data_IF_779649300453
#
_entry.id   IF_779649300453
#
_cell.length_a   1.000
_cell.length_b   1.000
_cell.length_c   1.000
_cell.angle_alpha   90.00
_cell.angle_beta   90.00
_cell.angle_gamma   90.00
#
_symmetry.space_group_name_H-M   'P 1'
#
loop_
_entity.id
_entity.type
_entity.pdbx_description
1 polymer ?
#
# COMPACT_ATOMS: atom_id res chain seq x y z
N UNK A 1 5.06 5.54 -20.13
CA UNK A 1 4.49 6.04 -19.23
C UNK A 1 5.46 5.94 -17.56
N UNK A 2 5.76 6.88 -16.98
CA UNK A 2 6.32 7.21 -15.44
C UNK A 2 5.38 8.26 -14.89
N UNK A 3 5.38 7.12 -13.75
CA UNK A 3 4.54 7.76 -12.47
C UNK A 3 5.31 7.14 -11.03
N UNK A 4 4.91 8.47 -10.39
CA UNK A 4 5.39 8.63 -8.60
C UNK A 4 5.08 8.08 -8.05
N UNK A 5 6.22 7.29 -6.92
CA UNK A 5 5.90 6.11 -5.96
C UNK A 5 5.07 7.29 -4.47
N UNK A 6 3.81 6.91 -4.34
CA UNK A 6 3.09 7.81 -3.29
C UNK A 6 4.15 8.36 -1.92
N UNK A 7 5.30 7.37 -1.56
CA UNK A 7 5.70 7.57 -0.10
C UNK A 7 7.01 7.73 -0.46
N UNK A 8 8.21 6.83 -1.58
CA UNK A 8 9.20 7.84 -1.47
C UNK A 8 9.54 8.77 -2.34
N UNK A 9 8.35 8.92 -3.56
CA UNK A 9 8.72 10.34 -3.97
C UNK A 9 9.51 9.67 -5.38
N UNK A 10 9.68 8.71 -5.63
CA UNK A 10 10.85 8.27 -6.78
C UNK A 10 10.08 8.03 -8.21
N UNK A 11 9.85 8.71 -9.43
CA UNK A 11 9.57 8.88 -10.57
C UNK A 11 10.26 6.86 -10.99
N UNK A 12 9.09 6.27 -11.41
CA UNK A 12 9.66 4.92 -12.06
C UNK A 12 8.83 4.54 -12.97
N UNK A 13 9.27 3.61 -13.74
CA UNK A 13 8.03 3.62 -15.01
C UNK A 13 7.68 2.08 -14.24
N UNK A 14 6.12 1.92 -14.67
CA UNK A 14 4.80 1.45 -14.47
C UNK A 14 5.04 0.26 -13.72
N UNK A 15 5.92 -0.56 -14.58
CA UNK A 15 5.99 -1.68 -14.14
C UNK A 15 6.60 -2.13 -13.00
N UNK A 16 7.60 -1.20 -12.11
CA UNK A 16 8.60 -1.30 -11.12
C UNK A 16 6.90 -0.71 -10.06
N UNK A 17 5.97 -0.55 -10.00
CA UNK A 17 5.34 0.44 -9.18
C UNK A 17 3.77 -0.86 -9.44
N UNK A 18 3.40 -1.24 -7.62
CA UNK A 18 2.10 -1.41 -7.94
C UNK A 18 0.88 -0.83 -7.12
N UNK A 19 -0.21 -1.49 -6.74
CA UNK A 19 -1.09 -0.68 -6.34
C UNK A 19 -1.41 -1.26 -5.31
N UNK A 20 -1.56 -0.75 -3.94
CA UNK A 20 -2.18 -0.88 -2.62
C UNK A 20 -3.36 -1.07 -2.69
N UNK A 21 -3.56 -2.42 -2.09
CA UNK A 21 -5.03 -3.27 -1.76
C UNK A 21 -5.84 -2.48 -1.15
N UNK A 22 -5.44 -1.70 -0.24
CA UNK A 22 -6.03 -0.97 0.98
C UNK A 22 -6.22 0.77 0.46
N UNK A 23 -5.44 1.30 -0.32
CA UNK A 23 -5.59 2.65 -0.45
C UNK A 23 -5.76 3.06 -1.74
N UNK A 24 -5.00 2.57 -2.57
CA UNK A 24 -5.64 2.53 -4.32
C UNK A 24 -4.53 3.02 -5.04
N UNK A 25 -3.82 3.76 -3.84
CA UNK A 25 -2.27 4.33 -4.47
C UNK A 25 -1.14 3.50 -5.45
N UNK A 26 -0.56 4.09 -6.12
CA UNK A 26 0.97 3.63 -6.77
C UNK A 26 1.62 3.47 -5.41
N UNK A 27 2.77 2.39 -5.54
CA UNK A 27 4.10 2.47 -4.82
C UNK A 27 5.33 1.85 -5.62
N UNK A 28 6.64 2.00 -5.03
CA UNK A 28 7.49 1.00 -5.61
C UNK A 28 7.67 -0.32 -4.96
N UNK A 29 7.81 -0.98 -5.48
CA UNK A 29 8.34 -2.54 -4.90
C UNK A 29 8.92 -2.39 -3.62
N UNK A 30 9.98 -2.16 -2.90
CA UNK A 30 10.75 -1.61 -2.00
C UNK A 30 9.50 -1.11 -0.52
N UNK A 31 8.70 -0.28 -1.32
CA UNK A 31 7.65 0.80 -0.32
C UNK A 31 6.46 0.19 -0.03
N UNK A 32 6.17 -1.65 -0.79
CA UNK A 32 4.92 -2.15 -0.06
C UNK A 32 5.72 -3.73 0.56
N UNK A 33 5.11 -4.24 1.60
CA UNK A 33 4.97 -5.21 1.90
C UNK A 33 3.65 -6.54 1.29
N UNK A 34 4.01 -7.24 1.33
CA UNK A 34 3.07 -8.62 1.72
C UNK A 34 2.07 -8.87 2.81
N UNK A 35 0.79 -8.95 2.84
CA UNK A 35 0.00 -9.30 4.27
C UNK A 35 0.47 -9.86 5.36
N UNK A 36 1.32 -9.62 5.89
CA UNK A 36 2.29 -10.67 7.14
C UNK A 36 0.63 -11.16 8.33
N UNK A 37 -0.37 -10.13 8.52
CA UNK A 37 -1.25 -10.26 9.12
C UNK A 37 -2.36 -11.72 9.05
N UNK A 38 -2.99 -11.95 7.19
CA UNK A 38 -3.38 -12.93 6.85
C UNK A 38 -2.53 -14.13 6.62
N UNK A 39 -0.96 -13.79 6.12
CA UNK A 39 -0.38 -14.44 5.23
C UNK A 39 -0.71 -15.21 3.89
N UNK A 40 -1.37 -13.92 3.56
CA UNK A 40 -1.65 -13.75 2.11
C UNK A 40 -0.38 -13.40 1.63
N UNK A 41 0.21 -13.78 0.50
CA UNK A 41 1.64 -13.61 -0.24
C UNK A 41 1.00 -12.40 -1.62
N UNK A 42 0.00 -12.84 -1.93
CA UNK A 42 -0.84 -12.40 -2.87
C UNK A 42 -1.22 -10.73 -3.22
N UNK A 43 -1.72 -10.32 -1.24
CA UNK A 43 -2.07 -9.18 -0.97
C UNK A 43 -0.86 -7.97 -1.03
N UNK A 44 -0.53 -7.58 -1.65
CA UNK A 44 0.01 -6.12 -1.35
C UNK A 44 0.08 -5.09 -0.55
N UNK A 45 0.37 -4.00 0.53
CA UNK A 45 0.29 -3.51 1.19
C UNK A 45 1.14 -2.18 1.39
N UNK A 46 0.59 -0.68 1.28
CA UNK A 46 2.10 -0.08 1.44
C UNK A 46 2.64 -0.02 2.77
N UNK A 47 3.89 0.39 3.07
CA UNK A 47 4.51 0.61 4.46
C UNK A 47 3.33 1.18 5.50
N UNK A 48 3.10 2.50 4.77
CA UNK A 48 1.99 3.25 5.67
C UNK A 48 1.06 2.33 6.07
N UNK A 49 -0.03 1.31 4.85
CA UNK A 49 -1.04 0.53 5.22
C UNK A 49 -0.79 -0.65 6.54
N UNK A 50 0.20 -1.22 6.22
CA UNK A 50 0.91 -1.89 7.08
C UNK A 50 0.97 -1.67 8.18
N UNK A 51 1.72 -0.76 8.75
CA UNK A 51 2.19 0.20 9.97
C UNK A 51 0.56 0.02 10.60
N UNK A 52 -0.84 0.41 9.70
CA UNK A 52 -1.58 0.50 10.26
C UNK A 52 -2.75 -0.46 10.75
N UNK A 53 -2.12 -1.70 10.00
CA UNK A 53 -2.78 -3.05 10.33
C UNK A 53 -1.86 -3.65 11.79
N UNK A 54 0.07 -3.88 11.91
CA UNK A 54 0.16 -3.74 13.02
C UNK A 54 0.13 -3.19 14.02
N UNK A 55 0.18 -1.82 14.31
CA UNK A 55 -0.20 -1.05 15.28
C UNK A 55 -0.94 0.24 14.76
N UNK A 56 -2.26 -0.62 14.95
CA UNK A 56 -3.36 0.75 14.79
C UNK A 56 -3.70 1.85 15.98
N UNK A 57 -3.68 3.14 15.33
CA UNK A 57 -3.72 3.85 16.08
C UNK A 57 -4.19 3.96 17.16
N UNK A 58 -4.08 3.96 18.68
CA UNK A 58 -4.36 3.95 19.59
C UNK A 58 -5.72 5.35 19.94
N UNK A 59 -6.87 4.73 19.57
CA UNK A 59 -8.13 5.84 19.58
C UNK A 59 -8.51 6.85 20.95
N UNK A 60 -8.93 7.52 21.25
CA UNK A 60 -9.27 8.03 22.42
C UNK A 60 -10.08 6.24 23.10
N UNK A 61 -9.61 6.79 24.47
CA UNK A 61 -11.01 5.73 25.14
C UNK A 61 -12.42 5.08 24.89
N UNK A 62 -12.67 6.58 24.48
CA UNK A 62 -14.70 6.72 24.05
C UNK A 62 -14.68 5.99 22.04
N UNK A 63 -13.45 6.01 21.73
CA UNK A 63 -13.44 5.24 19.94
C UNK A 63 -14.32 4.54 19.94
N UNK A 64 -14.37 3.83 20.87
CA UNK A 64 -15.24 2.38 20.81
C UNK A 64 -17.16 2.87 20.64
N UNK A 65 -17.24 3.78 21.51
CA UNK A 65 -18.57 4.28 22.02
C UNK A 65 -18.68 5.37 20.61
N UNK A 66 -17.83 6.06 20.05
CA UNK A 66 -17.87 6.35 18.60
C UNK A 66 -18.26 5.47 17.53
N UNK A 67 -17.93 4.52 17.61
CA UNK A 67 -17.83 3.43 16.27
C UNK A 67 -19.66 3.09 16.28
N UNK A 68 -19.77 2.45 17.82
CA UNK A 68 -21.04 2.13 18.10
C UNK A 68 -22.14 2.87 17.56
N UNK A 69 -21.82 4.18 18.12
CA UNK A 69 -22.86 5.44 17.86
C UNK A 69 -22.79 5.20 16.00
N UNK A 70 -21.48 5.57 15.52
CA UNK A 70 -21.27 5.63 14.25
C UNK A 70 -22.29 4.09 13.23
N UNK A 71 -22.35 3.18 13.90
CA UNK A 71 -23.26 1.93 13.05
C UNK A 71 -24.51 1.76 13.64
N UNK A 72 -25.20 2.56 14.60
CA UNK A 72 -26.51 2.89 14.50
C UNK A 72 -26.88 3.89 13.89
N UNK A 73 -26.35 4.47 13.46
CA UNK A 73 -26.75 5.92 12.85
C UNK A 73 -27.07 6.06 11.52
N UNK A 74 -26.73 4.23 10.92
CA UNK A 74 -27.40 3.87 9.56
C UNK A 74 -28.75 3.61 9.83
N UNK A 75 -29.41 3.37 11.09
CA UNK A 75 -30.68 2.76 11.50
C UNK A 75 -31.56 3.49 12.03
N UNK A 76 -31.08 4.22 13.03
CA UNK A 76 -31.98 5.13 14.02
C UNK A 76 -31.29 6.50 14.28
N UNK A 77 -32.45 7.37 14.52
CA UNK A 77 -31.99 8.80 14.94
C UNK A 77 -31.70 8.68 15.96
N UNK A 78 -32.48 8.13 17.17
CA UNK A 78 -32.52 8.08 18.88
C UNK A 78 -31.41 6.83 19.17
N UNK A 79 -30.85 6.61 20.14
CA UNK A 79 -30.71 5.57 20.88
C UNK A 79 -30.71 6.12 22.11
N UNK A 80 -31.02 5.21 23.40
CA UNK A 80 -30.74 4.90 24.25
C UNK A 80 -29.84 3.91 24.57
N UNK A 81 -28.91 4.86 25.53
CA UNK A 81 -28.06 3.40 26.89
C UNK A 81 -27.97 3.45 27.74
N UNK A 82 -27.74 2.88 28.31
CA UNK A 82 -27.87 2.53 30.17
C UNK A 82 -26.03 2.97 30.26
N UNK A 83 -25.40 3.25 31.41
CA UNK A 83 -24.60 3.23 32.42
C UNK A 83 -24.05 2.16 31.92
N UNK A 84 -24.14 1.40 32.41
CA UNK A 84 -23.88 -0.19 32.07
C UNK A 84 -23.39 -0.55 30.89
N UNK A 85 -24.34 -0.37 29.91
CA UNK A 85 -24.23 -0.96 27.91
C UNK A 85 -22.99 0.56 27.92
N UNK A 86 -22.88 1.41 28.26
CA UNK A 86 -21.88 2.26 27.87
C UNK A 86 -20.03 1.87 28.51
N UNK A 87 -19.92 1.68 29.62
CA UNK A 87 -19.07 0.89 30.09
C UNK A 87 -18.64 -0.20 29.26
N UNK A 88 -19.97 -1.34 28.98
CA UNK A 88 -19.64 -2.54 28.20
C UNK A 88 -19.04 -2.06 26.47
N UNK A 89 -19.24 -1.31 25.87
CA UNK A 89 -18.71 -0.73 24.96
C UNK A 89 -17.37 0.08 24.94
N UNK A 90 -17.45 0.54 26.15
CA UNK A 90 -16.25 1.24 25.84
C UNK A 90 -14.74 0.28 26.30
N UNK A 91 -14.91 -1.40 27.01
CA UNK A 91 -14.64 -2.00 27.70
C UNK A 91 -13.38 -1.37 28.79
N UNK A 92 -13.83 -0.20 29.65
CA UNK A 92 -13.52 0.29 30.60
C UNK A 92 -14.83 1.01 31.42
N UNK A 93 -14.42 1.49 32.46
CA UNK A 93 -15.05 1.66 33.28
C UNK A 93 -15.39 3.06 33.28
N UNK A 94 -16.46 3.70 33.23
CA UNK A 94 -16.74 5.41 33.34
C UNK A 94 -16.40 5.98 34.35
N UNK A 95 -15.62 7.23 34.38
CA UNK A 95 -14.99 7.55 35.64
C UNK A 95 -16.36 8.20 36.87
N UNK A 96 -15.88 8.54 38.30
CA UNK A 96 -17.21 8.63 38.77
C UNK A 96 -18.12 9.58 38.61
N UNK A 97 -17.70 11.03 38.16
CA UNK A 97 -18.26 12.09 37.56
C UNK A 97 -18.92 12.34 36.27
N UNK A 98 -18.78 11.12 35.38
CA UNK A 98 -20.06 10.42 34.85
C UNK A 98 -21.45 10.23 35.36
N UNK A 99 -21.19 9.07 36.41
CA UNK A 99 -22.24 9.32 37.49
C UNK A 99 -23.17 10.16 38.14
N UNK A 100 -22.21 10.83 38.65
CA UNK A 100 -22.58 12.15 39.56
C UNK A 100 -22.84 13.42 38.67
N UNK A 101 -22.37 13.55 37.91
CA UNK A 101 -22.70 14.89 37.01
C UNK A 101 -23.66 14.99 35.97
N UNK A 102 -24.30 15.70 35.76
CA UNK A 102 -25.13 15.77 34.08
C UNK A 102 -24.35 16.44 33.29
N UNK A 103 -23.46 17.65 33.90
CA UNK A 103 -22.80 18.29 33.10
C UNK A 103 -21.54 17.72 32.24
N UNK A 104 -21.44 16.26 33.06
CA UNK A 104 -20.10 15.64 32.42
C UNK A 104 -20.23 15.09 30.72
N UNK A 105 -21.63 15.11 30.87
CA UNK A 105 -22.51 14.22 29.45
C UNK A 105 -22.89 15.90 28.72
N UNK A 106 -22.48 17.02 28.96
CA UNK A 106 -22.32 18.20 28.25
C UNK A 106 -22.04 18.31 26.53
N UNK A 107 -22.24 18.57 25.37
CA UNK A 107 -21.68 18.37 24.17
C UNK A 107 -20.80 19.46 23.84
N UNK A 108 -19.45 19.36 24.49
CA UNK A 108 -18.33 20.69 24.34
C UNK A 108 -17.51 19.77 23.72
N UNK A 109 -17.30 20.15 22.73
CA UNK A 109 -16.46 19.85 22.11
C UNK A 109 -14.82 19.70 22.70
N UNK A 110 -14.19 20.56 23.37
CA UNK A 110 -12.81 20.54 23.99
C UNK A 110 -12.89 19.11 25.09
N UNK A 111 -13.93 18.66 25.33
CA UNK A 111 -13.85 17.44 26.39
C UNK A 111 -13.11 15.72 25.70
N UNK A 112 -12.74 15.41 25.94
CA UNK A 112 -12.05 14.03 25.22
C UNK A 112 -13.79 12.89 24.96
N UNK A 113 -14.33 12.94 26.26
CA UNK A 113 -15.65 11.83 26.26
C UNK A 113 -16.57 12.62 24.95
N UNK A 114 -17.14 13.92 24.96
CA UNK A 114 -17.71 14.56 24.44
C UNK A 114 -17.54 14.33 22.72
N UNK A 115 -15.92 14.53 22.58
CA UNK A 115 -15.74 14.53 21.46
C UNK A 115 -15.74 13.00 20.90
N UNK A 116 -16.29 11.71 21.71
CA UNK A 116 -16.09 10.87 21.31
C UNK A 116 -17.56 10.87 20.16
N UNK A 117 -18.93 10.89 21.02
CA UNK A 117 -20.03 10.99 20.31
C UNK A 117 -20.31 12.22 18.61
N UNK A 118 -19.63 13.06 19.54
CA UNK A 118 -19.80 14.50 18.71
C UNK A 118 -19.03 14.01 17.19
N UNK A 119 -17.76 13.26 16.97
CA UNK A 119 -17.09 12.98 16.17
C UNK A 119 -17.88 11.96 15.40
N UNK A 120 -18.75 11.03 15.65
CA UNK A 120 -19.85 10.23 15.26
C UNK A 120 -21.42 10.59 14.74
N UNK A 121 -21.76 12.37 14.85
CA UNK A 121 -22.31 13.05 14.63
C UNK A 121 -23.58 12.65 15.30
N UNK A 122 -23.77 12.47 16.57
CA UNK A 122 -24.79 12.54 17.64
C UNK A 122 -24.50 13.83 18.68
N UNK A 123 -25.37 13.89 19.57
CA UNK A 123 -25.95 14.99 20.64
C UNK A 123 -26.30 14.32 21.86
N UNK A 124 -25.99 14.18 22.95
CA UNK A 124 -26.56 13.78 23.98
C UNK A 124 -27.82 15.28 24.08
N UNK A 125 -28.89 14.41 24.32
CA UNK A 125 -30.00 14.92 24.22
C UNK A 125 -31.20 14.95 25.56
N UNK A 126 -30.69 13.94 26.34
CA UNK A 126 -31.01 13.80 28.11
C UNK A 126 -30.50 12.77 28.68
N UNK A 127 -29.35 13.01 29.80
CA UNK A 127 -28.86 12.34 30.69
C UNK A 127 -29.18 12.00 31.89
N UNK A 128 -30.38 10.75 32.77
CA UNK A 128 -30.79 10.50 33.08
C UNK A 128 -30.01 10.01 34.57
N UNK A 129 -29.44 10.45 35.43
CA UNK A 129 -28.71 9.94 36.62
C UNK A 129 -29.45 8.93 37.42
N UNK A 130 -30.09 9.13 37.68
CA UNK A 130 -31.83 8.28 38.54
C UNK A 130 -31.55 7.03 38.03
N UNK A 131 -32.06 7.10 37.08
CA UNK A 131 -32.71 5.87 36.07
C UNK A 131 -31.47 5.14 35.67
N UNK A 132 -30.15 5.85 35.21
CA UNK A 132 -28.44 5.59 34.63
C UNK A 132 -28.81 5.35 33.13
N UNK A 133 -29.27 5.83 32.59
CA UNK A 133 -29.54 5.98 31.45
C UNK A 133 -29.41 7.64 30.19
N UNK A 134 -29.41 7.41 29.31
CA UNK A 134 -28.92 8.42 28.70
C UNK A 134 -29.37 8.41 26.81
N UNK A 135 -30.30 9.29 26.60
CA UNK A 135 -30.58 9.65 24.79
C UNK A 135 -29.61 10.60 24.27
N UNK A 136 -28.86 9.49 23.01
CA UNK A 136 -28.30 10.13 22.40
C UNK A 136 -29.22 10.56 20.73
N UNK A 137 -29.10 11.95 20.27
CA UNK A 137 -29.82 12.07 19.23
C UNK A 137 -28.84 11.90 18.03
N UNK A 138 -29.18 11.82 16.93
CA UNK A 138 -27.98 12.14 15.33
C UNK A 138 -28.29 13.77 15.57
N UNK A 139 -26.94 14.49 14.89
CA UNK A 139 -27.26 15.60 14.93
C UNK A 139 -27.10 16.19 13.46
N UNK A 140 -28.17 16.58 12.79
CA UNK A 140 -28.26 16.76 11.75
C UNK A 140 -26.89 17.54 10.65
N UNK A 141 -25.90 18.41 12.16
CA UNK A 141 -24.96 19.13 11.55
C UNK A 141 -23.65 17.81 11.24
N UNK A 142 -23.46 16.96 10.67
CA UNK A 142 -22.51 16.80 10.32
C UNK A 142 -21.36 17.73 9.15
N UNK A 143 -20.45 18.27 10.26
CA UNK A 143 -19.45 18.80 9.90
C UNK A 143 -18.78 17.61 9.37
N UNK A 144 -18.56 17.45 8.17
CA UNK A 144 -17.84 16.60 7.49
C UNK A 144 -16.83 17.46 7.52
N UNK A 145 -15.31 16.69 8.42
CA UNK A 145 -14.42 16.85 8.17
C UNK A 145 -13.78 16.57 6.63
N UNK A 146 -13.63 17.76 6.12
CA UNK A 146 -12.64 17.45 4.92
C UNK A 146 -11.59 16.95 5.65
N UNK A 147 -11.59 15.91 4.42
CA UNK A 147 -9.82 15.46 4.45
C UNK A 147 -9.04 16.45 3.52
N UNK A 148 -8.61 18.01 4.65
CA UNK A 148 -7.98 18.08 4.13
C UNK A 148 -6.28 17.58 3.66
N UNK A 149 -6.19 17.47 2.68
CA UNK A 149 -5.45 16.61 1.77
C UNK A 149 -4.20 17.96 2.83
N UNK A 150 -3.48 17.77 3.73
CA UNK A 150 -2.44 18.12 4.05
C UNK A 150 -1.28 18.72 2.63
N UNK A 151 -1.54 19.70 1.98
CA UNK A 151 -1.01 20.12 0.83
C UNK A 151 0.16 19.86 1.49
N UNK A 152 1.06 18.50 0.71
CA UNK A 152 2.43 17.99 1.04
C UNK A 152 3.57 19.90 1.24
N UNK A 153 3.65 20.07 2.33
CA UNK A 153 4.46 20.80 2.62
C UNK A 153 5.86 20.56 1.75
N UNK A 154 6.88 20.86 1.37
CA UNK A 154 7.92 20.82 0.51
C UNK A 154 8.82 20.81 1.50
N UNK A 155 8.58 19.30 2.57
CA UNK A 155 9.49 18.95 3.32
C UNK A 155 10.48 18.16 2.39
N UNK A 156 11.69 18.98 3.33
CA UNK A 156 13.40 18.26 2.31
C UNK A 156 13.19 16.71 3.42
N UNK A 157 12.48 15.98 2.81
CA UNK A 157 12.78 14.70 3.38
C UNK A 157 13.98 14.43 4.77
N UNK A 158 14.09 14.12 5.83
CA UNK A 158 15.37 13.95 6.17
C UNK A 158 16.27 12.58 5.91
N UNK A 159 15.50 12.12 5.13
CA UNK A 159 16.65 11.17 4.70
C UNK A 159 16.12 10.98 3.01
N UNK A 160 17.09 11.16 2.48
CA UNK A 160 17.34 10.70 1.33
C UNK A 160 17.59 9.55 0.78
N UNK A 161 17.12 8.10 0.39
CA UNK A 161 17.40 6.56 0.37
C UNK A 161 18.22 7.04 -0.57
N UNK A 162 19.39 6.51 -0.61
CA UNK A 162 20.87 5.98 -1.27
C UNK A 162 20.30 5.16 -2.34
N UNK A 163 20.62 6.32 -3.43
CA UNK A 163 20.26 5.34 -5.01
C UNK A 163 20.75 3.96 -5.08
N UNK A 164 19.81 2.79 -4.79
CA UNK A 164 20.09 1.68 -4.84
C UNK A 164 20.17 1.65 -7.10
N UNK A 165 21.45 0.81 -7.14
CA UNK A 165 21.52 0.69 -8.47
C UNK A 165 20.67 -0.24 -8.82
N UNK A 166 19.60 -0.05 -9.58
CA UNK A 166 19.15 -1.14 -9.98
C UNK A 166 20.27 -2.04 -10.70
N UNK A 167 20.17 -3.40 -10.67
CA UNK A 167 21.03 -4.22 -11.67
C UNK A 167 20.21 -4.28 -12.57
N UNK A 168 21.32 -3.99 -13.77
CA UNK A 168 20.83 -4.18 -15.20
C UNK A 168 20.46 -5.39 -15.48
N UNK A 169 20.05 -5.64 -15.99
CA UNK A 169 19.10 -6.79 -16.90
C UNK A 169 20.43 -7.26 -17.85
N UNK A 170 21.23 -7.82 -17.55
CA UNK A 170 22.53 -8.67 -18.52
C UNK A 170 21.81 -8.95 -19.55
N UNK A 171 21.38 -8.17 -20.67
CA UNK A 171 21.28 -8.60 -21.76
C UNK A 171 22.55 -8.64 -22.92
N UNK A 172 22.56 -9.47 -23.81
CA UNK A 172 23.99 -9.40 -24.25
C UNK A 172 23.82 -8.61 -24.81
N UNK A 173 24.59 -7.40 -25.93
CA UNK A 173 24.93 -6.75 -26.82
C UNK A 173 24.34 -7.27 -27.82
N UNK A 174 23.43 -6.48 -29.06
CA UNK A 174 23.11 -6.49 -30.01
C UNK A 174 24.43 -7.67 -31.37
N UNK A 175 25.99 -6.86 -30.61
CA UNK A 175 26.66 -7.37 -31.35
C UNK A 175 27.14 -9.18 -31.17
N UNK A 176 26.72 -9.31 -29.36
CA UNK A 176 26.98 -10.45 -29.14
C UNK A 176 26.04 -11.48 -29.61
N UNK A 177 24.85 -10.60 -29.58
CA UNK A 177 23.50 -11.56 -30.02
C UNK A 177 23.97 -11.82 -31.64
N UNK A 178 24.46 -10.76 -32.63
CA UNK A 178 24.92 -11.08 -33.74
C UNK A 178 26.04 -12.78 -34.02
N UNK A 179 27.17 -12.35 -33.02
CA UNK A 179 28.09 -13.24 -33.27
C UNK A 179 27.92 -14.44 -32.97
N UNK A 180 27.41 -14.56 -32.12
CA UNK A 180 26.34 -16.07 -31.89
C UNK A 180 25.55 -16.51 -33.09
N UNK A 181 24.45 -15.89 -33.44
CA UNK A 181 23.84 -16.27 -34.75
C UNK A 181 24.69 -16.64 -35.30
N UNK A 182 25.45 -15.77 -35.77
CA UNK A 182 26.39 -16.08 -37.04
C UNK A 182 27.42 -17.35 -36.66
N UNK A 183 28.27 -17.94 -35.78
CA UNK A 183 28.16 -18.52 -35.33
C UNK A 183 27.52 -20.33 -35.40
N UNK A 184 25.73 -20.18 -35.09
CA UNK A 184 25.20 -21.29 -34.61
C UNK A 184 24.86 -21.48 -36.47
N UNK A 185 24.31 -20.42 -37.40
CA UNK A 185 24.82 -20.57 -39.03
C UNK A 185 25.73 -21.31 -39.63
N UNK A 186 27.33 -21.09 -38.93
CA UNK A 186 28.25 -22.17 -39.34
C UNK A 186 27.90 -23.49 -38.78
N UNK A 187 27.94 -23.81 -37.97
CA UNK A 187 27.56 -24.99 -37.32
C UNK A 187 26.16 -25.69 -37.98
N UNK A 188 25.50 -25.35 -38.71
CA UNK A 188 24.38 -25.89 -39.47
C UNK A 188 24.89 -26.11 -40.86
N UNK A 189 25.44 -25.13 -41.13
CA UNK A 189 26.06 -25.28 -42.28
C UNK A 189 27.23 -26.24 -42.47
N UNK A 190 28.39 -26.71 -41.66
CA UNK A 190 29.29 -27.73 -41.51
C UNK A 190 28.27 -28.90 -40.96
N UNK A 191 26.86 -29.01 -40.46
CA UNK A 191 26.48 -30.04 -40.58
C UNK A 191 25.60 -30.85 -41.56
N UNK A 192 25.36 -29.59 -42.51
CA UNK A 192 24.40 -29.88 -44.05
C UNK A 192 25.74 -30.31 -44.61
N UNK A 193 26.90 -29.56 -44.50
CA UNK A 193 28.04 -29.93 -45.49
C UNK A 193 28.31 -31.63 -45.52
N UNK A 194 27.87 -32.43 -47.05
CA UNK A 194 28.39 -33.44 -47.16
C UNK A 194 29.74 -33.74 -46.88
N UNK A 195 30.24 -34.54 -46.22
CA UNK A 195 31.69 -35.59 -46.26
C UNK A 195 32.01 -35.41 -47.56
N UNK A 196 33.69 -34.76 -47.68
CA UNK A 196 34.23 -34.49 -48.77
C UNK A 196 35.11 -35.62 -48.27
N UNK A 197 35.10 -37.13 -49.92
CA UNK A 197 36.03 -37.88 -49.73
C UNK A 197 37.25 -37.88 -50.21
N UNK A 198 38.47 -37.99 -49.71
CA UNK A 198 39.93 -37.80 -50.35
C UNK A 198 39.38 -37.87 -51.64
N UNK A 199 40.29 -37.00 -52.53
CA UNK A 199 40.45 -37.49 -53.82
C UNK A 199 39.42 -36.25 -54.57
N UNK A 200 38.84 -35.55 -54.19
CA UNK A 200 37.88 -34.39 -55.20
C UNK A 200 38.16 -32.94 -55.03
N UNK A 201 39.10 -33.01 -56.65
CA UNK A 201 39.77 -31.44 -56.57
C UNK A 201 38.93 -30.44 -56.93
N UNK A 202 37.73 -30.22 -56.08
CA UNK A 202 37.08 -28.92 -56.02
C UNK A 202 37.42 -27.56 -55.92
N UNK A 203 37.79 -26.79 -56.11
CA UNK A 203 38.09 -25.45 -55.27
C UNK A 203 37.00 -24.85 -54.13
N UNK A 204 37.70 -24.93 -53.06
CA UNK A 204 36.58 -24.36 -51.71
C UNK A 204 35.54 -22.96 -52.25
N UNK A 205 34.42 -23.22 -52.69
CA UNK A 205 33.42 -21.99 -53.43
C UNK A 205 33.81 -20.51 -52.47
N UNK A 206 33.63 -19.32 -53.15
CA UNK A 206 33.81 -17.84 -52.92
C UNK A 206 33.27 -17.61 -51.38
N UNK A 207 31.85 -18.57 -51.12
CA UNK A 207 31.55 -18.35 -49.97
C UNK A 207 32.11 -18.14 -48.33
N UNK A 208 32.64 -19.99 -49.17
CA UNK A 208 33.40 -20.32 -47.56
C UNK A 208 34.77 -19.81 -47.36
N UNK A 209 35.43 -19.18 -47.91
CA UNK A 209 36.52 -18.07 -47.79
C UNK A 209 35.88 -16.67 -46.94
N UNK A 210 34.64 -16.56 -46.95
CA UNK A 210 34.27 -15.00 -46.48
C UNK A 210 33.46 -15.81 -44.86
N UNK A 211 33.53 -16.77 -44.49
CA UNK A 211 33.15 -17.78 -43.34
C UNK A 211 34.44 -16.83 -41.89
N UNK A 212 34.13 -16.65 -40.96
CA UNK A 212 34.90 -16.23 -39.47
C UNK A 212 35.10 -17.87 -39.58
N UNK A 213 36.62 -18.09 -39.69
CA UNK A 213 37.24 -19.23 -38.65
C UNK A 213 36.93 -19.32 -37.44
N UNK A 214 36.41 -20.61 -37.45
CA UNK A 214 36.33 -20.85 -35.43
C UNK A 214 36.96 -20.69 -34.78
N UNK A 215 38.70 -20.64 -35.23
CA UNK A 215 39.56 -20.67 -34.19
C UNK A 215 40.07 -18.92 -34.32
N UNK A 216 39.67 -18.03 -35.31
CA UNK A 216 39.82 -16.92 -34.52
C UNK A 216 38.63 -16.34 -33.62
N UNK A 217 39.04 -16.09 -32.70
CA UNK A 217 39.07 -14.82 -31.35
C UNK A 217 38.60 -13.56 -32.00
N UNK A 218 37.37 -13.03 -32.34
CA UNK A 218 36.72 -11.67 -32.97
C UNK A 218 37.34 -10.51 -31.71
N UNK A 219 38.47 -9.80 -32.51
CA UNK A 219 38.55 -8.31 -31.33
C UNK A 219 37.19 -7.86 -31.48
#
# INVERSE_FOLDING_TARGET
>A
MKDECCLCGRVLPYGYLRRCQRCGRLYCIDCMIADVSTNDFTRMFCLNCARRSVSPKSGSKYDALSRHLKFRSAFTDTVRLSFSQIDGIISDNLPMSAYRTESWWNNTPTNVHAKGWLDAGWTVQEANLKDGYIIFKKSKVVKAKSFRKRTSHNEIKPFTPVRVRMPKSNRPSKTKVSKLFARLKNLERQRASTPVYPGSFKPKPKHERRLFKSEKKPQ
#
